data_IF_584199064072
#
_entry.id   IF_584199064072
#
_cell.length_a   1.000
_cell.length_b   1.000
_cell.length_c   1.000
_cell.angle_alpha   90.00
_cell.angle_beta   90.00
_cell.angle_gamma   90.00
#
_symmetry.space_group_name_H-M   'P 1'
#
loop_
_entity.id
_entity.type
_entity.pdbx_description
1 polymer ?
#
# COMPACT_ATOMS: atom_id res chain seq x y z
N UNK A 1 6.45 -21.59 -14.37
CA UNK A 1 4.61 -21.36 -13.87
C UNK A 1 4.30 -22.88 -15.08
N UNK A 2 3.06 -23.19 -14.69
CA UNK A 2 2.40 -24.12 -15.35
C UNK A 2 1.22 -24.04 -16.07
N UNK A 3 1.30 -24.35 -17.04
CA UNK A 3 1.98 -24.53 -18.18
C UNK A 3 2.93 -23.32 -17.92
N UNK A 4 3.71 -23.92 -18.49
CA UNK A 4 4.85 -22.84 -18.96
C UNK A 4 4.58 -21.72 -20.34
N UNK A 5 4.84 -20.37 -20.14
CA UNK A 5 4.71 -19.55 -21.17
C UNK A 5 5.16 -19.95 -22.27
N UNK A 6 4.45 -19.78 -23.50
CA UNK A 6 4.96 -19.74 -24.78
C UNK A 6 5.93 -18.37 -24.85
N UNK A 7 5.69 -17.10 -24.26
CA UNK A 7 6.59 -16.33 -24.64
C UNK A 7 6.65 -15.64 -22.87
N UNK A 8 8.02 -15.17 -22.50
CA UNK A 8 7.60 -14.21 -21.23
C UNK A 8 8.63 -13.25 -21.25
N UNK A 9 9.35 -12.22 -20.35
CA UNK A 9 9.89 -11.24 -20.14
C UNK A 9 9.71 -10.85 -18.61
N UNK A 10 10.71 -10.31 -18.12
CA UNK A 10 10.72 -9.07 -17.11
C UNK A 10 11.05 -8.00 -17.44
N UNK A 11 10.37 -7.05 -16.77
CA UNK A 11 10.22 -5.73 -16.82
C UNK A 11 10.55 -4.85 -15.96
N UNK A 12 11.17 -3.44 -15.85
CA UNK A 12 10.55 -2.52 -14.63
C UNK A 12 9.95 -1.56 -14.86
N UNK A 13 9.14 -1.12 -14.08
CA UNK A 13 8.01 0.13 -14.35
C UNK A 13 8.89 1.37 -14.05
N UNK A 14 7.73 2.31 -14.07
CA UNK A 14 8.62 3.61 -13.64
C UNK A 14 8.50 4.13 -12.09
N UNK A 15 8.06 3.07 -11.71
CA UNK A 15 8.08 3.15 -10.28
C UNK A 15 9.27 2.59 -9.43
N UNK A 16 9.64 1.57 -10.51
CA UNK A 16 10.97 0.36 -9.69
C UNK A 16 10.05 -0.85 -9.49
N UNK A 17 9.33 -1.10 -9.93
CA UNK A 17 8.71 -2.25 -9.55
C UNK A 17 8.79 -3.17 -10.74
N UNK A 18 9.21 -4.63 -10.17
CA UNK A 18 9.50 -5.66 -11.55
C UNK A 18 8.41 -6.43 -11.61
N UNK A 19 8.08 -6.58 -12.85
CA UNK A 19 7.15 -7.16 -13.02
C UNK A 19 7.47 -8.53 -14.28
N UNK A 20 7.12 -9.55 -13.97
CA UNK A 20 6.50 -10.58 -15.53
C UNK A 20 5.97 -10.03 -16.23
N UNK A 21 5.94 -10.35 -17.76
CA UNK A 21 4.54 -10.70 -18.64
C UNK A 21 4.76 -11.62 -19.21
N UNK A 22 4.07 -12.45 -19.26
CA UNK A 22 3.71 -13.92 -20.21
C UNK A 22 2.09 -13.99 -21.01
N UNK A 23 2.74 -14.80 -21.93
CA UNK A 23 1.69 -14.85 -23.00
C UNK A 23 1.52 -17.02 -22.78
N UNK A 24 -0.07 -17.22 -22.45
CA UNK A 24 -0.08 -18.86 -23.11
C UNK A 24 -0.77 -19.10 -24.17
N UNK A 25 -0.40 -19.37 -24.86
CA UNK A 25 -1.15 -20.01 -26.21
C UNK A 25 -1.84 -21.06 -26.48
N UNK A 26 -1.57 -22.33 -25.56
CA UNK A 26 -2.34 -23.61 -25.44
C UNK A 26 -3.04 -23.50 -24.38
N UNK A 27 -4.42 -24.00 -25.15
CA UNK A 27 -5.61 -24.14 -24.20
C UNK A 27 -5.44 -24.87 -23.20
N UNK A 28 -5.64 -24.42 -22.00
CA UNK A 28 -5.37 -25.27 -20.34
C UNK A 28 -6.51 -24.78 -19.45
N UNK A 29 -6.78 -25.86 -18.34
CA UNK A 29 -7.49 -26.00 -17.28
C UNK A 29 -6.83 -24.39 -16.17
N UNK A 30 -5.78 -24.86 -15.66
CA UNK A 30 -4.92 -24.53 -14.78
C UNK A 30 -4.27 -23.44 -14.80
N UNK A 31 -4.02 -22.55 -14.22
CA UNK A 31 -2.43 -21.71 -14.24
C UNK A 31 -1.86 -21.70 -12.93
N UNK A 32 -0.68 -22.74 -12.71
CA UNK A 32 -0.42 -22.17 -11.41
C UNK A 32 1.06 -21.20 -11.40
N UNK A 33 1.16 -20.52 -10.52
CA UNK A 33 2.46 -19.48 -10.52
C UNK A 33 3.09 -19.58 -8.94
N UNK A 34 4.27 -20.01 -8.87
CA UNK A 34 4.85 -20.21 -7.99
C UNK A 34 6.44 -19.27 -8.05
N UNK A 35 6.54 -18.95 -7.02
CA UNK A 35 7.77 -17.83 -6.79
C UNK A 35 8.28 -17.99 -5.42
N UNK A 36 9.41 -18.43 -5.54
CA UNK A 36 10.16 -18.99 -4.38
C UNK A 36 11.37 -17.79 -4.37
N UNK A 37 11.61 -16.73 -3.25
CA UNK A 37 12.51 -15.51 -2.94
C UNK A 37 13.19 -15.31 -1.56
N UNK A 38 14.30 -15.59 -1.87
CA UNK A 38 15.30 -15.70 -0.30
C UNK A 38 15.85 -13.74 -0.11
N UNK A 39 15.24 -12.96 0.64
CA UNK A 39 15.49 -11.29 0.47
C UNK A 39 16.40 -10.92 1.77
N UNK A 40 17.36 -9.95 2.09
CA UNK A 40 17.69 -9.34 3.23
C UNK A 40 17.21 -8.29 2.98
N UNK A 41 16.27 -7.92 4.33
CA UNK A 41 15.35 -6.91 5.26
C UNK A 41 16.54 -5.70 5.94
N UNK A 42 17.07 -5.33 5.26
CA UNK A 42 18.21 -3.95 5.76
C UNK A 42 17.03 -2.80 6.70
N UNK A 43 17.20 -3.38 7.77
CA UNK A 43 16.48 -2.59 8.80
C UNK A 43 17.04 -1.53 9.10
N UNK A 44 16.17 -0.24 8.96
CA UNK A 44 16.74 1.03 9.35
C UNK A 44 15.53 1.71 9.45
N UNK A 45 14.45 1.07 10.07
CA UNK A 45 13.36 1.27 10.57
C UNK A 45 12.50 1.31 11.68
N UNK A 46 13.14 0.22 12.73
CA UNK A 46 13.24 -0.44 14.20
C UNK A 46 12.69 0.69 14.78
N UNK A 47 13.37 1.80 14.80
CA UNK A 47 13.05 3.20 15.79
C UNK A 47 12.72 4.44 14.56
N UNK A 48 11.46 4.36 13.87
CA UNK A 48 11.28 5.90 13.14
C UNK A 48 11.37 6.56 13.91
N UNK A 49 12.77 7.40 13.69
CA UNK A 49 13.06 8.62 14.92
C UNK A 49 13.34 10.05 13.84
N UNK A 50 12.33 10.44 13.37
CA UNK A 50 12.84 11.33 12.49
C UNK A 50 14.05 12.54 12.91
N UNK A 51 14.83 12.83 11.91
CA UNK A 51 16.01 13.77 12.35
C UNK A 51 15.05 15.31 12.35
N UNK A 52 14.32 15.24 11.90
CA UNK A 52 13.69 16.52 11.46
C UNK A 52 12.27 17.16 12.21
N UNK A 53 11.78 17.60 13.23
CA UNK A 53 10.63 17.35 13.84
C UNK A 53 9.95 18.39 12.88
N UNK A 54 9.70 18.28 11.51
CA UNK A 54 8.62 19.60 11.14
C UNK A 54 7.43 19.34 11.70
N UNK A 55 6.82 20.79 11.42
CA UNK A 55 5.48 21.13 11.89
C UNK A 55 5.06 20.56 10.01
N UNK A 56 3.58 20.35 10.41
CA UNK A 56 2.64 20.14 9.30
C UNK A 56 2.42 21.21 7.84
N UNK A 57 3.11 22.51 8.68
CA UNK A 57 2.92 23.88 8.09
C UNK A 57 4.12 24.25 7.01
N UNK A 58 5.42 23.74 7.75
CA UNK A 58 6.41 23.40 7.49
C UNK A 58 6.71 22.90 6.15
N UNK A 59 6.38 21.39 6.48
CA UNK A 59 6.28 20.44 5.82
C UNK A 59 5.67 20.79 4.51
N UNK A 60 4.31 21.24 4.83
CA UNK A 60 3.73 21.86 3.40
C UNK A 60 4.01 22.62 2.60
N UNK A 61 4.88 23.46 2.97
CA UNK A 61 5.78 24.66 2.54
C UNK A 61 6.80 23.84 1.99
N UNK A 62 7.71 23.05 2.23
CA UNK A 62 9.04 22.51 1.48
C UNK A 62 7.96 21.32 0.49
N UNK A 63 7.14 21.08 0.62
CA UNK A 63 6.89 20.23 -0.78
C UNK A 63 5.99 21.15 -1.78
N UNK A 64 5.48 22.17 -1.75
CA UNK A 64 5.05 23.06 -2.48
C UNK A 64 6.18 23.55 -3.36
N UNK A 65 7.49 23.37 -2.70
CA UNK A 65 8.68 24.36 -3.55
C UNK A 65 9.34 22.77 -4.18
N UNK A 66 9.35 21.51 -4.02
CA UNK A 66 9.72 20.11 -4.38
C UNK A 66 8.70 19.98 -5.56
N UNK A 67 7.35 20.37 -5.45
CA UNK A 67 6.44 19.87 -6.40
C UNK A 67 6.75 20.17 -7.71
N UNK A 68 7.58 22.23 -8.04
CA UNK A 68 8.14 22.75 -8.70
C UNK A 68 9.68 22.03 -10.02
N UNK A 69 10.23 21.30 -9.26
CA UNK A 69 11.18 20.27 -9.31
C UNK A 69 11.48 19.08 -9.60
N UNK A 70 10.39 18.05 -8.83
CA UNK A 70 10.30 17.02 -8.64
C UNK A 70 8.92 16.38 -9.00
N UNK A 71 8.55 15.82 -10.11
CA UNK A 71 7.62 15.01 -10.75
C UNK A 71 6.85 14.14 -10.31
N UNK A 72 7.79 12.97 -9.36
CA UNK A 72 7.41 12.07 -8.37
C UNK A 72 6.56 12.68 -7.31
N UNK A 73 6.83 13.56 -6.53
CA UNK A 73 6.17 14.08 -5.50
C UNK A 73 4.73 14.74 -6.07
N UNK A 74 4.68 15.53 -7.20
CA UNK A 74 3.72 15.90 -7.98
C UNK A 74 2.57 14.50 -8.46
N UNK A 75 3.17 13.81 -9.09
CA UNK A 75 2.33 12.32 -9.27
C UNK A 75 1.65 11.71 -7.94
N UNK A 76 2.31 11.51 -7.27
CA UNK A 76 1.55 11.11 -6.03
C UNK A 76 1.28 12.38 -5.07
N UNK A 77 0.70 13.19 -5.69
CA UNK A 77 -0.53 14.48 -4.96
C UNK A 77 -1.64 14.04 -5.46
N UNK A 78 -1.62 13.49 -6.88
CA UNK A 78 -2.70 13.42 -7.78
C UNK A 78 -3.92 12.68 -7.99
N UNK A 79 -4.99 12.58 -8.29
CA UNK A 79 -5.54 11.65 -8.13
C UNK A 79 -5.10 10.64 -8.98
N UNK A 80 -5.47 9.33 -8.31
CA UNK A 80 -5.35 7.71 -9.12
C UNK A 80 -6.94 7.22 -9.36
N UNK A 81 -7.08 5.99 -10.33
CA UNK A 81 -8.03 5.03 -10.59
C UNK A 81 -9.18 4.88 -9.43
N UNK A 82 -8.33 4.18 -8.19
CA UNK A 82 -9.06 4.07 -6.86
C UNK A 82 -9.12 4.84 -5.42
N UNK A 83 -8.26 6.45 -5.93
CA UNK A 83 -8.19 7.04 -5.04
C UNK A 83 -8.34 8.83 -5.45
N UNK A 84 -9.62 8.60 -5.34
CA UNK A 84 -9.67 10.29 -5.55
C UNK A 84 -9.84 11.45 -4.20
N UNK A 85 -9.21 12.53 -4.80
CA UNK A 85 -9.73 13.71 -3.72
C UNK A 85 -10.97 13.95 -3.59
N UNK A 86 -11.56 13.98 -2.01
CA UNK A 86 -12.58 14.67 -1.87
C UNK A 86 -12.79 15.42 -0.46
N UNK A 87 -14.01 16.27 -0.83
CA UNK A 87 -14.16 17.13 0.59
C UNK A 87 -14.37 15.69 1.76
N UNK A 88 -14.92 15.13 1.66
CA UNK A 88 -15.12 13.75 2.50
C UNK A 88 -13.83 13.37 3.16
N UNK A 89 -12.25 13.21 2.30
CA UNK A 89 -11.35 12.68 2.87
C UNK A 89 -11.00 13.57 3.39
N UNK A 90 -10.76 15.15 2.83
CA UNK A 90 -10.43 16.03 3.40
C UNK A 90 -10.63 16.45 5.06
N UNK A 91 -12.07 16.38 5.16
CA UNK A 91 -13.12 16.43 6.34
C UNK A 91 -12.32 15.41 7.22
N UNK A 92 -12.25 14.24 7.05
CA UNK A 92 -11.38 13.07 7.89
C UNK A 92 -10.09 13.35 8.65
N UNK A 93 -9.17 13.77 7.17
CA UNK A 93 -7.72 13.72 8.08
C UNK A 93 -8.02 15.74 8.86
N UNK A 94 -9.12 16.43 8.81
CA UNK A 94 -8.46 17.46 9.08
C UNK A 94 -8.47 17.65 10.44
N UNK A 95 -8.86 17.24 11.72
CA UNK A 95 -8.80 17.13 13.04
C UNK A 95 -7.22 16.46 13.34
N UNK A 96 -5.93 16.14 12.01
CA UNK A 96 -5.18 15.95 12.34
C UNK A 96 -3.83 17.06 11.60
N UNK A 97 -4.72 17.62 10.85
CA UNK A 97 -3.71 18.04 9.79
C UNK A 97 -3.77 19.74 9.80
N UNK A 98 -5.15 20.15 9.87
CA UNK A 98 -5.16 21.37 9.60
C UNK A 98 -4.48 22.65 10.50
N UNK A 99 -4.24 22.09 12.04
CA UNK A 99 -3.58 22.57 12.98
C UNK A 99 -1.82 22.96 12.29
N UNK A 100 -1.73 23.56 11.53
CA UNK A 100 -0.52 23.65 11.07
C UNK A 100 0.88 23.56 12.20
N UNK A 101 0.72 24.04 13.03
CA UNK A 101 1.88 23.81 14.11
C UNK A 101 2.27 22.57 14.73
N UNK A 102 1.18 21.37 14.92
CA UNK A 102 1.72 20.12 15.27
C UNK A 102 2.82 19.51 14.19
N UNK A 103 3.18 18.68 15.34
CA UNK A 103 4.76 17.79 14.43
C UNK A 103 3.62 16.69 13.32
N UNK A 104 4.28 16.81 12.47
CA UNK A 104 4.11 16.26 11.20
C UNK A 104 3.68 15.28 11.02
N UNK A 105 4.90 14.23 12.13
CA UNK A 105 4.84 12.86 12.12
C UNK A 105 4.03 12.25 13.40
N UNK A 106 4.11 13.56 13.93
CA UNK A 106 2.78 13.29 14.90
C UNK A 106 1.72 12.97 14.29
N UNK A 107 0.94 13.88 13.40
CA UNK A 107 0.10 14.10 13.08
C UNK A 107 -0.04 12.77 12.37
N UNK A 108 0.42 11.93 11.69
CA UNK A 108 0.51 10.91 10.88
C UNK A 108 -0.21 9.90 11.88
N UNK A 109 0.68 9.79 12.50
CA UNK A 109 0.46 8.33 13.80
C UNK A 109 -0.76 8.24 14.36
N UNK A 110 -1.36 9.79 14.97
CA UNK A 110 -2.28 9.64 15.13
C UNK A 110 -3.95 9.71 14.29
N UNK A 111 -3.54 9.51 13.12
CA UNK A 111 -4.33 9.04 12.44
C UNK A 111 -4.17 8.00 12.04
N UNK A 112 -3.21 7.20 11.37
CA UNK A 112 -3.07 5.95 11.32
C UNK A 112 -3.94 5.19 12.34
N UNK A 113 -3.79 6.11 14.56
CA UNK A 113 -3.83 5.15 14.74
C UNK A 113 -5.47 5.30 14.65
N UNK A 114 -6.18 6.87 14.33
CA UNK A 114 -7.63 6.58 14.19
C UNK A 114 -8.43 5.64 12.96
N UNK A 115 -7.52 5.28 11.92
CA UNK A 115 -8.57 4.53 11.36
C UNK A 115 -8.03 3.24 11.60
N UNK A 116 -6.89 2.68 12.42
CA UNK A 116 -7.12 1.51 13.23
C UNK A 116 -8.05 1.37 14.25
N UNK A 117 -8.73 2.56 15.08
CA UNK A 117 -9.41 2.23 16.00
C UNK A 117 -11.22 2.51 15.50
N UNK A 118 -11.28 2.81 14.53
CA UNK A 118 -12.67 3.72 14.07
C UNK A 118 -13.38 2.54 12.75
N UNK A 119 -12.26 1.98 11.93
CA UNK A 119 -12.06 0.99 11.10
C UNK A 119 -12.16 -0.63 11.19
N UNK A 120 -13.47 -1.52 10.92
CA UNK A 120 -13.38 -2.30 11.10
C UNK A 120 -12.94 -3.18 10.46
N UNK A 121 -11.63 -3.81 10.61
CA UNK A 121 -11.18 -5.09 9.46
C UNK A 121 -12.24 -6.10 9.18
N UNK A 122 -12.80 -6.21 8.13
CA UNK A 122 -13.56 -7.06 7.80
C UNK A 122 -13.35 -8.05 6.13
N UNK A 123 -12.80 -9.02 6.01
CA UNK A 123 -12.86 -9.65 4.83
C UNK A 123 -13.90 -9.97 4.60
N UNK A 124 -14.14 -9.90 3.20
CA UNK A 124 -15.15 -9.64 2.47
C UNK A 124 -16.53 -9.25 2.57
N UNK A 125 -16.59 -7.86 3.00
CA UNK A 125 -17.11 -6.79 2.84
C UNK A 125 -16.59 -6.06 1.78
N UNK A 126 -15.42 -5.60 1.44
CA UNK A 126 -14.99 -5.07 0.04
C UNK A 126 -14.38 -5.71 -0.94
N UNK A 127 -14.00 -5.08 -1.86
CA UNK A 127 -13.76 -6.11 -2.93
C UNK A 127 -12.78 -5.00 -3.63
N UNK A 128 -11.87 -5.44 -4.54
CA UNK A 128 -11.29 -4.52 -5.82
C UNK A 128 -11.67 -3.37 -6.42
N UNK A 129 -12.79 -3.31 -6.73
CA UNK A 129 -14.11 -2.34 -7.64
C UNK A 129 -14.70 -1.54 -6.28
N UNK A 130 -14.69 -2.06 -4.77
CA UNK A 130 -15.42 -1.26 -4.18
C UNK A 130 -15.06 0.61 -3.84
N UNK A 131 -16.02 1.00 -4.36
CA UNK A 131 -15.53 2.34 -4.25
C UNK A 131 -15.06 2.76 -2.23
N UNK A 132 -13.71 3.50 -2.48
CA UNK A 132 -13.67 4.23 -1.31
C UNK A 132 -14.98 4.87 -0.30
N UNK A 133 -15.68 5.25 -0.62
CA UNK A 133 -16.42 6.18 -0.56
C UNK A 133 -17.91 5.49 0.63
N UNK A 134 -17.87 4.14 -0.04
CA UNK A 134 -19.14 3.01 0.65
C UNK A 134 -17.64 2.39 2.06
N UNK A 135 -16.30 2.12 1.84
CA UNK A 135 -15.62 2.14 3.16
C UNK A 135 -15.75 2.90 4.16
N UNK A 136 -15.68 4.52 3.57
CA UNK A 136 -16.24 5.51 4.32
C UNK A 136 -16.99 5.70 5.08
N UNK A 137 -18.03 5.45 4.45
CA UNK A 137 -19.53 5.43 5.03
C UNK A 137 -19.73 4.38 5.77
N UNK A 138 -19.55 2.97 6.17
CA UNK A 138 -20.02 1.79 6.75
C UNK A 138 -18.18 2.12 7.59
N UNK A 139 -17.30 2.54 7.66
CA UNK A 139 -15.84 2.48 8.13
C UNK A 139 -15.41 0.76 8.47
N UNK A 140 -16.14 0.41 7.64
CA UNK A 140 -15.26 -1.24 7.45
C UNK A 140 -14.75 -1.43 6.08
N UNK A 141 -13.77 -2.32 6.31
CA UNK A 141 -12.96 -3.03 4.99
C UNK A 141 -12.12 -3.61 5.21
N UNK A 142 -10.99 -3.81 4.31
CA UNK A 142 -9.49 -4.78 4.51
C UNK A 142 -8.33 -4.00 4.44
N UNK A 143 -6.81 -4.09 4.18
CA UNK A 143 -6.07 -3.50 4.35
C UNK A 143 -5.73 -2.55 3.10
N UNK A 144 -6.44 -2.77 1.77
CA UNK A 144 -6.15 -2.29 0.92
C UNK A 144 -7.23 -0.75 0.94
N UNK A 145 -8.39 -0.97 1.35
CA UNK A 145 -9.24 -0.13 1.84
C UNK A 145 -8.76 1.29 2.59
N UNK A 146 -8.31 0.49 3.42
CA UNK A 146 -7.52 1.88 4.61
C UNK A 146 -6.08 2.10 3.77
N UNK A 147 -5.21 1.98 3.04
CA UNK A 147 -4.52 1.94 2.29
C UNK A 147 -4.64 3.04 1.68
N UNK A 148 -5.87 2.48 0.74
CA UNK A 148 -6.82 3.98 -0.32
C UNK A 148 -6.99 5.38 0.83
N UNK A 149 -7.74 4.84 1.63
CA UNK A 149 -7.95 6.08 2.55
C UNK A 149 -7.26 6.28 3.05
N UNK A 150 -6.02 6.26 3.79
CA UNK A 150 -4.85 6.95 3.87
C UNK A 150 -4.36 7.79 2.94
N UNK A 151 -3.93 7.42 2.10
CA UNK A 151 -3.32 8.26 1.04
C UNK A 151 -4.67 9.26 0.01
N UNK A 152 -5.99 8.75 0.28
CA UNK A 152 -6.70 10.01 -0.27
C UNK A 152 -7.00 10.96 0.52
N UNK A 153 -6.61 10.95 2.19
CA UNK A 153 -6.95 12.32 2.97
C UNK A 153 -5.52 12.79 3.01
N UNK A 154 -4.54 12.13 2.93
CA UNK A 154 -3.10 12.82 2.75
C UNK A 154 -3.04 13.61 1.52
N UNK A 155 -3.08 13.14 0.49
CA UNK A 155 -3.10 13.81 -1.20
C UNK A 155 -4.02 14.93 -0.98
N UNK A 156 -5.36 14.78 -0.14
CA UNK A 156 -6.37 15.75 -0.64
C UNK A 156 -5.81 17.05 0.74
N UNK A 157 -4.80 17.19 1.80
CA UNK A 157 -4.13 17.60 2.81
C UNK A 157 -3.32 18.73 1.43
N UNK A 158 -2.60 17.96 0.90
CA UNK A 158 -1.43 18.71 0.28
C UNK A 158 0.00 17.35 0.57
N UNK A 159 0.35 16.39 1.16
CA UNK A 159 1.41 15.25 1.09
C UNK A 159 1.26 14.65 0.40
N UNK A 160 2.40 14.07 0.03
CA UNK A 160 2.43 12.84 -1.09
C UNK A 160 2.33 11.55 -0.41
N UNK A 161 1.61 10.73 -0.92
CA UNK A 161 1.31 9.83 -0.40
C UNK A 161 1.21 8.44 -1.33
N UNK A 162 1.90 7.27 -1.23
CA UNK A 162 1.75 6.12 -2.70
C UNK A 162 1.43 4.62 -1.87
N UNK A 163 0.64 3.75 -2.37
CA UNK A 163 0.25 2.91 -2.12
C UNK A 163 1.37 2.34 -2.21
N UNK A 164 1.75 1.23 -1.09
CA UNK A 164 2.57 -0.43 -1.11
C UNK A 164 1.72 -1.63 -1.42
N UNK A 165 2.12 -2.60 -2.04
CA UNK A 165 1.83 -3.69 -1.91
C UNK A 165 3.11 -5.00 -1.90
N UNK A 166 2.88 -5.98 -0.99
CA UNK A 166 3.85 -6.31 0.05
C UNK A 166 2.95 -7.40 0.45
N UNK A 167 4.07 -8.38 1.24
CA UNK A 167 3.49 -9.57 2.26
C UNK A 167 4.09 -9.04 3.73
N UNK A 168 3.23 -9.65 4.78
CA UNK A 168 3.43 -9.36 5.95
C UNK A 168 4.46 -11.18 6.56
N UNK A 169 5.27 -11.14 7.80
CA UNK A 169 6.06 -12.04 7.70
C UNK A 169 4.31 -12.76 8.70
N UNK A 170 4.55 -14.14 8.34
CA UNK A 170 3.19 -15.20 8.59
C UNK A 170 3.55 -15.94 10.07
N UNK A 171 4.66 -15.98 10.43
CA UNK A 171 4.97 -16.65 11.55
C UNK A 171 6.13 -16.18 12.10
N UNK A 172 5.72 -14.60 13.35
CA UNK A 172 6.33 -14.10 13.66
C UNK A 172 7.76 -14.52 14.58
N UNK A 173 8.96 -14.02 15.37
CA UNK A 173 9.60 -14.68 16.04
C UNK A 173 8.72 -14.89 17.69
N UNK A 174 9.20 -16.34 18.32
CA UNK A 174 8.72 -15.91 19.49
C UNK A 174 8.31 -14.86 20.54
N UNK A 175 7.26 -14.60 20.69
CA UNK A 175 7.09 -13.36 21.72
C UNK A 175 6.34 -12.28 21.08
N UNK A 176 6.37 -12.36 19.56
CA UNK A 176 6.18 -11.42 18.59
C UNK A 176 4.09 -11.80 18.19
N UNK A 177 3.45 -10.83 18.03
CA UNK A 177 2.01 -11.20 17.70
C UNK A 177 2.15 -11.22 16.16
N UNK A 178 1.19 -12.13 15.84
CA UNK A 178 1.00 -12.28 14.59
C UNK A 178 0.14 -10.94 14.08
N UNK A 179 0.43 -10.27 12.82
CA UNK A 179 -0.26 -9.30 12.59
C UNK A 179 -1.43 -9.62 11.20
N UNK A 180 -2.82 -8.50 11.50
CA UNK A 180 -3.81 -8.73 10.67
C UNK A 180 -3.32 -8.59 8.96
N UNK A 181 -4.00 -9.39 8.65
CA UNK A 181 -3.68 -9.68 7.05
C UNK A 181 -2.34 -10.54 6.46
N UNK A 182 -1.36 -11.11 7.49
CA UNK A 182 -0.38 -11.69 6.97
C UNK A 182 -0.78 -13.02 6.14
N UNK A 183 -1.86 -13.74 6.12
CA UNK A 183 -2.25 -15.25 5.15
C UNK A 183 -2.33 -15.13 3.84
N UNK A 184 -2.31 -13.76 3.39
CA UNK A 184 -2.47 -13.17 1.77
C UNK A 184 -0.96 -11.98 1.51
N UNK A 185 -1.29 -11.24 0.36
CA UNK A 185 -0.67 -10.24 0.12
C UNK A 185 -1.35 -9.11 1.53
N UNK A 186 -0.32 -8.04 1.65
CA UNK A 186 -1.16 -6.93 2.60
C UNK A 186 -0.57 -5.56 1.53
N UNK A 187 -1.19 -4.50 2.26
CA UNK A 187 -1.14 -3.27 1.68
C UNK A 187 -1.25 -1.91 2.93
N UNK A 188 -0.33 -1.36 2.56
CA UNK A 188 -0.22 -0.11 3.36
C UNK A 188 -0.01 0.86 2.57
N UNK A 189 0.16 2.54 3.22
CA UNK A 189 0.81 3.62 2.34
C UNK A 189 2.52 4.08 3.08
N UNK A 190 2.93 4.70 1.97
CA UNK A 190 4.06 5.82 2.29
C UNK A 190 3.56 6.88 2.30
N UNK A 191 4.73 8.00 2.72
CA UNK A 191 4.31 9.42 3.25
C UNK A 191 5.66 10.10 2.59
N UNK A 192 5.32 11.01 2.17
CA UNK A 192 6.68 11.74 2.02
C UNK A 192 6.99 13.03 2.93
N UNK A 193 8.22 12.61 3.24
CA UNK A 193 8.50 13.58 4.25
C UNK A 193 9.65 14.49 4.09
N UNK A 194 9.52 15.80 4.09
CA UNK A 194 10.58 16.45 3.71
C UNK A 194 12.26 16.71 4.10
N UNK A 195 12.82 16.00 3.15
CA UNK A 195 14.37 15.85 4.04
C UNK A 195 14.42 14.54 4.17
N UNK A 196 13.95 13.91 4.35
CA UNK A 196 13.71 12.59 4.77
C UNK A 196 13.30 11.32 3.86
N UNK A 197 12.45 11.39 3.15
CA UNK A 197 11.96 10.39 1.92
C UNK A 197 10.73 9.87 2.56
N UNK A 198 10.56 8.99 1.73
CA UNK A 198 9.58 7.55 2.00
C UNK A 198 9.18 7.26 3.38
N UNK A 199 7.79 7.68 4.21
CA UNK A 199 7.90 6.47 5.10
C UNK A 199 6.32 5.33 5.81
N UNK A 200 6.60 4.16 5.46
CA UNK A 200 5.49 3.46 5.49
C UNK A 200 4.84 3.40 7.08
N UNK A 201 3.65 3.16 7.08
CA UNK A 201 2.99 3.17 8.21
C UNK A 201 1.30 2.43 7.34
N UNK A 202 1.26 0.73 8.42
CA UNK A 202 0.08 0.42 8.45
C UNK A 202 -0.85 0.89 9.47
N UNK A 203 -2.17 1.27 8.59
CA UNK A 203 -3.54 1.27 9.52
C UNK A 203 -4.23 0.36 9.96
N UNK A 204 -3.85 -0.83 9.63
CA UNK A 204 -4.37 -2.09 9.48
C UNK A 204 -3.76 -2.93 11.20
N UNK A 205 -2.39 -2.56 11.46
CA UNK A 205 -2.07 -3.28 12.98
C UNK A 205 -1.44 -1.78 13.88
N UNK A 206 -1.92 -0.81 13.29
CA UNK A 206 -1.17 0.88 13.96
C UNK A 206 0.00 0.53 14.20
N UNK A 207 1.21 0.48 12.84
CA UNK A 207 2.29 0.33 13.16
C UNK A 207 2.89 1.07 12.08
N UNK A 208 4.14 1.55 12.11
CA UNK A 208 5.08 1.84 11.14
C UNK A 208 6.19 0.57 10.64
N UNK A 209 5.75 0.73 9.15
CA UNK A 209 6.18 -0.54 8.25
C UNK A 209 7.33 -0.63 8.79
N UNK A 210 7.97 -1.62 8.91
CA UNK A 210 9.38 -2.31 9.99
C UNK A 210 9.64 -3.79 8.87
N UNK A 211 10.65 -4.32 9.44
CA UNK A 211 11.09 -5.50 8.71
C UNK A 211 10.19 -6.59 9.12
N UNK A 212 9.02 -6.42 9.50
CA UNK A 212 8.27 -7.60 9.21
C UNK A 212 7.07 -7.10 7.81
N UNK A 213 7.53 -6.01 7.06
CA UNK A 213 6.57 -5.58 6.16
C UNK A 213 7.72 -5.77 4.42
N UNK A 214 7.33 -6.72 3.87
CA UNK A 214 8.37 -7.24 2.32
C UNK A 214 7.45 -6.69 1.81
N UNK A 215 7.90 -5.27 0.75
CA UNK A 215 7.77 -4.78 -0.18
C UNK A 215 7.74 -5.71 -1.84
N UNK A 216 6.86 -5.51 -2.35
CA UNK A 216 6.69 -6.13 -3.24
C UNK A 216 6.67 -5.08 -4.89
N UNK A 217 5.52 -4.33 -4.18
CA UNK A 217 5.82 -3.44 -5.30
C UNK A 217 4.62 -2.07 -4.64
N UNK A 218 5.34 -0.78 -4.81
CA UNK A 218 5.24 0.55 -4.81
C UNK A 218 4.26 1.10 -6.27
N UNK A 219 2.93 2.04 -5.77
CA UNK A 219 2.24 2.79 -7.07
C UNK A 219 1.42 4.18 -6.45
N UNK A 220 0.43 4.35 -7.34
CA UNK A 220 -0.39 5.40 -7.05
C UNK A 220 -1.30 5.28 -5.92
N UNK A 221 -1.75 3.72 -6.48
CA UNK A 221 -3.26 2.77 -5.94
C UNK A 221 -2.86 1.17 -6.60
N UNK A 222 -3.94 0.59 -5.90
CA UNK A 222 -3.87 -0.61 -6.19
C UNK A 222 -3.53 -1.03 -8.18
N UNK A 223 -3.80 -0.02 -8.61
CA UNK A 223 -4.06 -0.17 -9.83
C UNK A 223 -2.48 -0.66 -10.60
N UNK A 224 -1.93 -0.05 -10.15
CA UNK A 224 -0.22 0.34 -10.70
C UNK A 224 0.49 -1.32 -10.17
N UNK A 225 -0.17 -2.15 -9.11
CA UNK A 225 0.43 -3.03 -8.50
C UNK A 225 -0.13 -4.10 -7.96
N UNK A 226 -1.36 -4.43 -8.90
CA UNK A 226 -2.09 -5.85 -8.76
C UNK A 226 -0.92 -6.91 -9.00
N UNK A 227 -1.20 -7.55 -7.89
CA UNK A 227 -0.29 -8.96 -8.25
C UNK A 227 -0.14 -9.80 -9.35
N UNK A 228 -1.17 -10.11 -10.02
CA UNK A 228 -1.68 -10.38 -11.41
C UNK A 228 -2.73 -9.78 -12.05
N UNK A 229 -2.49 -9.13 -13.49
CA UNK A 229 -3.53 -8.59 -14.47
C UNK A 229 -3.26 -9.38 -15.65
N UNK A 230 -4.20 -9.31 -16.11
CA UNK A 230 -4.43 -10.04 -17.73
C UNK A 230 -5.80 -10.50 -18.39
N UNK A 231 -5.72 -10.40 -19.47
CA UNK A 231 -6.63 -11.03 -20.00
C UNK A 231 -7.19 -12.79 -20.55
N UNK A 232 -8.07 -13.56 -20.11
CA UNK A 232 -8.37 -14.59 -20.60
C UNK A 232 -9.48 -15.35 -21.57
N UNK A 233 -9.28 -15.40 -22.83
CA UNK A 233 -10.07 -16.36 -23.35
C UNK A 233 -10.27 -17.51 -23.41
N UNK A 234 -11.46 -18.14 -22.90
CA UNK A 234 -12.41 -19.61 -23.36
C UNK A 234 -13.70 -19.69 -22.65
N UNK A 235 -14.19 -20.53 -23.69
CA UNK A 235 -15.44 -20.63 -21.82
C UNK A 235 -15.64 -21.17 -20.75
N UNK A 236 -15.77 -20.15 -19.65
CA UNK A 236 -15.38 -20.24 -18.84
C UNK A 236 -15.69 -20.73 -17.62
N UNK A 237 -16.81 -21.33 -17.59
CA UNK A 237 -17.60 -22.23 -16.90
C UNK A 237 -17.73 -21.12 -15.55
N UNK A 238 -17.41 -21.99 -14.20
CA UNK A 238 -17.03 -21.08 -13.08
C UNK A 238 -15.34 -21.23 -12.83
N UNK A 239 -14.98 -20.13 -12.25
CA UNK A 239 -13.66 -20.17 -12.22
C UNK A 239 -13.53 -19.92 -10.43
N UNK A 240 -11.73 -20.49 -9.96
CA UNK A 240 -12.35 -19.94 -8.96
C UNK A 240 -10.47 -20.09 -9.08
N UNK A 241 -9.86 -19.09 -7.75
CA UNK A 241 -8.09 -18.51 -8.20
C UNK A 241 -8.39 -19.05 -6.07
N UNK A 242 -7.06 -19.10 -6.38
CA UNK A 242 -6.57 -19.29 -4.72
C UNK A 242 -5.36 -18.89 -4.29
N UNK A 243 -4.65 -18.14 -3.54
CA UNK A 243 -3.99 -17.22 -3.24
C UNK A 243 -3.02 -17.53 -1.72
N UNK A 244 -1.90 -17.71 -1.98
CA UNK A 244 -0.96 -18.21 -0.70
C UNK A 244 0.02 -17.06 -0.75
N UNK A 245 0.70 -17.04 0.66
CA UNK A 245 1.89 -16.74 0.41
C UNK A 245 2.52 -17.01 1.75
N UNK A 246 3.46 -17.21 2.21
CA UNK A 246 4.58 -17.77 3.07
C UNK A 246 5.83 -17.00 3.29
N UNK A 247 5.50 -16.66 4.40
CA UNK A 247 7.11 -15.38 4.47
C UNK A 247 7.42 -15.73 6.01
N UNK A 248 9.07 -16.78 5.95
CA UNK A 248 9.19 -17.13 7.36
C UNK A 248 11.07 -16.71 7.64
N UNK A 249 10.94 -16.11 8.73
CA UNK A 249 12.62 -15.75 8.40
C UNK A 249 13.32 -16.85 8.59
N UNK A 250 14.53 -16.69 8.08
CA UNK A 250 15.45 -17.51 7.98
C UNK A 250 16.31 -17.35 9.22
N UNK A 251 16.59 -18.69 9.78
CA UNK A 251 16.99 -19.01 11.10
C UNK A 251 18.52 -19.43 11.06
#
# INVERSE_FOLDING_TARGET
MTPEPSWRTVNTDIYGNSFLYFILSEPHQNLKIEIKSTLEVIDDTTHFTPKRDLSVGEALSEIQQLRISSPEIEEFLNSSPFVNKSKALFKLGAPYFTDTSRSLVSSIFAFTQHIFEEFEYSPGFSNVTTPITEVLEHKRGVCQDFAHISIGVLRSIGLPARYISGYLETLPLPGQEKLIGSDASHAWYEVFIPGEGWFGFDPTNNKVAGHQHIITARGRDYSDVSPLQGIFFGDTGEQSMRVEVDVLPER
#
